data_IF_261988227645
#
_entry.id   IF_261988227645
#
_cell.length_a   1.000
_cell.length_b   1.000
_cell.length_c   1.000
_cell.angle_alpha   90.00
_cell.angle_beta   90.00
_cell.angle_gamma   90.00
#
_symmetry.space_group_name_H-M   'P 1'
#
loop_
_entity.id
_entity.type
_entity.pdbx_description
1 polymer ?
#
# COMPACT_ATOMS: atom_id res chain seq x y z
N UNK A 1 -2.19 4.05 -32.23
CA UNK A 1 -1.15 4.16 -31.42
C UNK A 1 -1.78 2.86 -30.71
N UNK A 2 -0.90 2.35 -30.48
CA UNK A 2 -1.41 0.28 -29.69
C UNK A 2 -1.21 1.06 -28.11
N UNK A 3 -2.32 0.90 -28.02
CA UNK A 3 -2.25 0.85 -26.03
C UNK A 3 -1.84 -0.28 -25.60
N UNK A 4 -0.39 -0.28 -24.97
CA UNK A 4 0.52 -1.18 -24.11
C UNK A 4 -1.33 -2.12 -23.61
N UNK A 5 -1.35 -3.29 -24.17
CA UNK A 5 -2.27 -4.17 -23.45
C UNK A 5 -1.71 -4.67 -22.56
N UNK A 6 -1.96 -4.61 -20.84
CA UNK A 6 -1.09 -4.57 -19.78
C UNK A 6 -0.43 -3.48 -18.69
N UNK A 7 -0.83 -2.30 -19.03
CA UNK A 7 -0.07 -1.75 -18.03
C UNK A 7 -1.31 -0.40 -18.41
N UNK A 8 -1.34 0.16 -17.29
CA UNK A 8 -2.29 1.65 -17.13
C UNK A 8 -1.74 2.32 -16.06
N UNK A 9 -0.69 3.09 -16.25
CA UNK A 9 0.04 3.96 -15.30
C UNK A 9 -0.45 5.56 -15.19
N UNK A 10 -0.91 5.85 -14.23
CA UNK A 10 -1.63 7.23 -14.06
C UNK A 10 -0.38 8.29 -12.57
N UNK A 11 0.60 8.74 -13.55
CA UNK A 11 1.34 9.48 -12.24
C UNK A 11 1.35 10.13 -11.71
N UNK A 12 -0.11 11.33 -11.64
CA UNK A 12 -0.47 11.98 -11.13
C UNK A 12 -2.14 11.81 -10.33
N UNK A 13 -2.50 12.10 -9.57
CA UNK A 13 -3.61 11.99 -8.83
C UNK A 13 -4.29 13.35 -8.24
N UNK A 14 -5.55 13.63 -8.29
CA UNK A 14 -5.42 14.79 -7.37
C UNK A 14 -5.61 14.57 -5.97
N UNK A 15 -5.07 15.37 -5.20
CA UNK A 15 -4.72 14.72 -3.79
C UNK A 15 -5.46 15.68 -2.92
N UNK A 16 -6.31 15.57 -1.64
CA UNK A 16 -7.25 15.88 -0.98
C UNK A 16 -5.89 17.21 -0.57
N UNK A 17 -6.61 18.17 0.35
CA UNK A 17 -5.90 19.76 0.96
C UNK A 17 -4.95 18.44 2.11
N UNK A 18 -3.94 18.75 2.33
CA UNK A 18 -2.68 18.37 3.39
C UNK A 18 -3.59 18.57 4.98
N UNK A 19 -4.33 19.51 4.90
CA UNK A 19 -4.76 20.01 6.11
C UNK A 19 -6.03 19.40 6.42
N UNK A 20 -6.20 19.06 5.52
CA UNK A 20 -7.57 17.87 5.82
C UNK A 20 -7.34 16.38 5.80
N UNK A 21 -6.63 16.15 5.58
CA UNK A 21 -5.61 14.53 5.92
C UNK A 21 -4.84 14.73 7.22
N UNK A 22 -4.61 15.29 7.36
CA UNK A 22 -3.83 15.77 8.94
C UNK A 22 -4.81 15.49 10.19
N UNK A 23 -5.91 16.44 10.12
CA UNK A 23 -7.10 16.28 10.60
C UNK A 23 -7.66 15.07 10.85
N UNK A 24 -7.78 14.27 10.28
CA UNK A 24 -8.21 12.91 10.15
C UNK A 24 -6.87 12.14 11.08
N UNK A 25 -5.64 12.31 11.42
CA UNK A 25 -4.35 11.92 12.08
C UNK A 25 -4.81 11.57 13.79
N UNK A 26 -5.82 12.57 14.46
CA UNK A 26 -6.60 12.34 15.75
C UNK A 26 -7.34 11.56 15.85
N UNK A 27 -8.23 10.80 14.91
CA UNK A 27 -9.18 10.07 15.00
C UNK A 27 -8.67 8.19 14.86
N UNK A 28 -9.45 7.83 15.62
CA UNK A 28 -9.41 6.03 15.31
C UNK A 28 -10.21 5.53 14.39
N UNK A 29 -9.75 4.39 14.04
CA UNK A 29 -10.72 4.14 12.64
C UNK A 29 -11.53 3.59 12.69
N UNK A 30 -12.41 3.45 13.96
CA UNK A 30 -13.32 2.93 13.93
C UNK A 30 -14.21 4.00 13.82
N UNK A 31 -14.24 4.75 15.21
CA UNK A 31 -15.30 6.10 14.99
C UNK A 31 -15.37 6.51 12.84
N UNK A 32 -14.28 6.60 12.86
CA UNK A 32 -14.21 6.81 11.06
C UNK A 32 -15.18 6.07 10.34
N UNK A 33 -14.97 4.38 10.36
CA UNK A 33 -16.12 3.71 10.10
C UNK A 33 -17.32 3.70 10.42
N UNK A 34 -17.84 4.13 11.86
CA UNK A 34 -18.76 4.23 12.08
C UNK A 34 -19.55 4.97 11.68
N UNK A 35 -18.83 6.41 11.28
CA UNK A 35 -19.42 7.88 10.70
C UNK A 35 -19.34 7.50 8.99
N UNK A 36 -19.06 6.36 8.60
CA UNK A 36 -18.85 6.29 7.19
C UNK A 36 -19.79 5.08 6.95
N UNK A 37 -20.88 4.64 8.05
CA UNK A 37 -21.77 3.77 7.83
C UNK A 37 -20.92 2.04 7.84
N UNK A 38 -20.04 2.11 7.83
CA UNK A 38 -19.23 0.82 8.19
C UNK A 38 -19.62 0.39 6.83
N UNK A 39 -19.72 1.01 5.59
CA UNK A 39 -19.56 0.48 4.86
C UNK A 39 -17.95 0.42 4.11
N UNK A 40 -16.92 1.53 4.71
CA UNK A 40 -16.04 1.64 3.92
C UNK A 40 -15.02 1.14 4.41
N UNK A 41 -14.70 0.20 5.13
CA UNK A 41 -13.69 -0.53 6.19
C UNK A 41 -13.01 -2.06 5.37
N UNK A 42 -11.72 -1.71 5.72
CA UNK A 42 -11.09 -2.99 4.74
C UNK A 42 -11.00 -4.21 5.59
N UNK A 43 -11.23 -5.42 5.17
CA UNK A 43 -11.34 -6.37 5.53
C UNK A 43 -10.49 -6.72 6.82
N UNK A 44 -11.38 -8.00 8.07
CA UNK A 44 -10.27 -8.61 8.94
C UNK A 44 -9.03 -8.72 8.94
N UNK A 45 -9.06 -9.44 7.55
CA UNK A 45 -7.56 -10.14 7.32
C UNK A 45 -6.08 -8.99 7.67
N UNK A 46 -6.80 -7.64 6.88
CA UNK A 46 -5.96 -6.75 6.62
C UNK A 46 -5.06 -6.05 8.10
N UNK A 47 -3.93 -6.38 8.55
CA UNK A 47 -3.62 -6.33 10.00
C UNK A 47 -2.11 -5.72 9.61
N UNK A 48 -1.76 -4.98 11.10
CA UNK A 48 -0.30 -4.56 11.47
C UNK A 48 0.80 -5.55 11.76
N UNK A 49 1.75 -5.91 10.35
CA UNK A 49 2.33 -6.54 10.42
C UNK A 49 3.51 -6.58 11.45
N UNK A 50 3.75 -5.61 12.02
CA UNK A 50 4.12 -5.68 13.27
C UNK A 50 3.88 -4.70 14.57
N UNK A 51 4.31 -4.90 15.51
CA UNK A 51 4.13 -3.71 16.99
C UNK A 51 5.21 -3.85 18.20
N UNK A 52 5.77 -2.52 18.69
CA UNK A 52 4.34 -1.22 18.20
C UNK A 52 4.72 -0.64 16.81
N UNK A 53 3.11 -0.09 16.10
CA UNK A 53 3.64 0.70 14.85
C UNK A 53 3.08 2.06 14.96
N UNK A 54 3.42 3.06 14.43
CA UNK A 54 2.66 4.37 14.42
C UNK A 54 1.17 4.53 13.80
N UNK A 55 0.52 5.21 14.21
CA UNK A 55 -0.43 5.60 13.00
C UNK A 55 -0.64 5.64 11.45
N UNK A 56 -1.05 4.95 10.94
CA UNK A 56 -1.15 5.01 9.40
C UNK A 56 -2.61 6.34 8.64
N UNK A 57 -2.16 7.25 8.10
CA UNK A 57 -2.79 7.78 7.79
C UNK A 57 -2.18 9.02 6.51
N UNK A 58 -3.04 9.00 5.34
CA UNK A 58 -2.35 9.70 3.84
C UNK A 58 -3.58 9.65 2.90
N UNK A 59 -2.88 9.93 1.85
CA UNK A 59 -3.89 9.83 0.52
C UNK A 59 -3.78 8.48 -0.26
N UNK A 60 -4.51 7.94 -0.37
CA UNK A 60 -4.10 6.57 -1.03
C UNK A 60 -3.22 6.51 -2.66
N UNK A 61 -2.29 6.29 -2.89
CA UNK A 61 -1.86 5.82 -4.15
C UNK A 61 -1.96 4.57 -4.41
N UNK A 62 -3.22 3.78 -5.38
CA UNK A 62 -3.62 2.10 -5.56
C UNK A 62 -2.54 1.56 -6.74
N UNK A 63 -2.82 0.27 -6.47
CA UNK A 63 -1.43 -0.68 -7.23
C UNK A 63 -2.82 -2.17 -7.46
N UNK A 64 -2.86 -2.06 -8.53
CA UNK A 64 -3.37 -3.35 -8.81
C UNK A 64 -2.24 -4.09 -9.46
N UNK A 65 -2.19 -5.35 -8.58
CA UNK A 65 -0.69 -5.98 -8.93
C UNK A 65 -1.15 -7.70 -9.50
N UNK A 66 -0.56 -8.00 -10.45
CA UNK A 66 -0.65 -9.42 -10.61
C UNK A 66 -0.27 -10.35 -9.55
N UNK A 67 -0.77 -11.65 -9.17
CA UNK A 67 -0.58 -12.06 -8.18
C UNK A 67 1.12 -12.78 -7.93
N UNK A 68 1.42 -13.00 -6.89
CA UNK A 68 2.89 -13.06 -6.63
C UNK A 68 3.90 -11.75 -7.16
N UNK A 69 3.51 -11.09 -7.80
CA UNK A 69 4.32 -9.90 -8.65
C UNK A 69 4.61 -8.58 -8.06
N UNK A 70 5.69 -7.90 -7.33
CA UNK A 70 5.78 -6.77 -7.03
C UNK A 70 6.37 -5.58 -8.42
N UNK A 71 6.62 -5.87 -9.54
CA UNK A 71 6.90 -4.64 -10.08
C UNK A 71 6.54 -3.25 -10.18
N UNK A 72 5.19 -3.28 -10.25
CA UNK A 72 4.45 -1.86 -9.79
C UNK A 72 4.01 -1.35 -8.43
N UNK A 73 4.11 -2.55 -7.77
CA UNK A 73 4.91 -2.18 -6.18
C UNK A 73 6.01 -1.30 -6.02
N UNK A 74 6.80 -1.42 -6.78
CA UNK A 74 8.35 -0.86 -7.07
C UNK A 74 7.89 0.82 -7.28
N UNK A 75 7.57 0.56 -8.35
CA UNK A 75 6.92 1.44 -9.78
C UNK A 75 6.22 3.04 -8.48
N UNK A 76 4.92 2.11 -8.20
CA UNK A 76 4.63 3.11 -6.90
C UNK A 76 5.05 3.83 -6.32
N UNK A 77 6.62 3.55 -6.02
CA UNK A 77 7.24 4.29 -4.73
C UNK A 77 8.08 5.37 -5.99
N UNK A 78 8.17 5.18 -7.07
CA UNK A 78 8.52 6.74 -8.04
C UNK A 78 7.34 7.39 -7.98
N UNK A 79 6.19 7.09 -7.95
CA UNK A 79 5.20 7.72 -8.38
C UNK A 79 4.45 8.60 -6.80
N UNK A 80 4.53 8.18 -5.51
CA UNK A 80 4.37 8.28 -4.71
C UNK A 80 4.90 9.78 -4.33
N UNK A 81 4.07 10.82 -3.38
CA UNK A 81 4.65 11.96 -3.12
C UNK A 81 4.65 11.75 -1.04
N UNK A 82 5.59 12.69 -0.22
CA UNK A 82 5.20 12.43 0.98
C UNK A 82 4.19 12.63 1.34
N UNK A 83 3.94 11.95 2.51
CA UNK A 83 2.85 11.35 2.91
C UNK A 83 1.76 10.82 2.04
N UNK A 84 1.99 10.35 1.06
CA UNK A 84 1.01 9.25 0.25
C UNK A 84 1.06 7.89 1.01
N UNK A 85 0.37 7.17 0.93
CA UNK A 85 -0.04 5.50 1.05
C UNK A 85 -0.39 4.76 0.38
N UNK A 86 0.61 3.78 -0.07
CA UNK A 86 0.77 2.73 -1.35
C UNK A 86 -0.18 1.42 -0.70
N UNK A 87 -1.61 1.76 -1.94
CA UNK A 87 -2.16 0.32 -1.48
C UNK A 87 -2.27 -0.46 -2.30
N UNK A 88 -2.05 -1.77 -2.37
CA UNK A 88 -1.97 -2.67 -3.22
C UNK A 88 -2.90 -3.47 -3.30
N UNK A 89 -3.39 -4.04 -4.50
CA UNK A 89 -4.43 -5.06 -4.72
C UNK A 89 -3.65 -5.99 -5.00
N UNK A 90 -3.25 -7.27 -4.21
CA UNK A 90 -2.69 -8.00 -4.84
C UNK A 90 -3.57 -9.30 -4.92
N UNK A 91 -4.93 -8.97 -5.26
CA UNK A 91 -6.11 -10.34 -5.75
C UNK A 91 -5.88 -11.48 -4.60
N UNK A 92 -5.41 -11.00 -3.53
CA UNK A 92 -5.33 -11.87 -2.15
C UNK A 92 -4.64 -13.26 -2.20
N UNK A 93 -3.74 -12.66 -3.23
CA UNK A 93 -2.25 -14.14 -3.34
C UNK A 93 -1.14 -13.73 -2.04
N UNK A 94 -1.34 -15.19 -1.33
CA UNK A 94 -0.95 -15.16 -0.30
C UNK A 94 0.81 -16.21 -0.83
N UNK A 95 0.60 -16.77 -1.80
CA UNK A 95 1.83 -17.24 -2.17
C UNK A 95 3.11 -16.36 -2.34
N UNK A 96 3.33 -15.54 -2.57
CA UNK A 96 4.30 -14.61 -3.09
C UNK A 96 4.28 -13.14 -2.57
N UNK A 97 5.32 -12.78 -1.70
CA UNK A 97 4.90 -11.25 -0.99
C UNK A 97 5.15 -10.48 -2.24
N UNK A 98 3.94 -9.20 -2.20
CA UNK A 98 4.28 -7.66 -2.70
C UNK A 98 4.73 -7.02 -2.44
N UNK A 99 5.75 -6.93 -1.11
CA UNK A 99 6.15 -5.89 -0.59
C UNK A 99 7.35 -6.79 0.30
N UNK A 100 8.64 -6.05 0.47
CA UNK A 100 9.79 -6.43 1.15
C UNK A 100 10.90 -5.35 1.93
N UNK A 101 11.69 -5.46 2.28
CA UNK A 101 12.42 -4.41 3.24
C UNK A 101 13.15 -3.79 2.58
N UNK A 102 14.02 -3.23 1.23
CA UNK A 102 14.27 -3.00 0.14
C UNK A 102 13.26 -1.60 -0.24
N UNK A 103 11.83 -2.25 -0.07
CA UNK A 103 11.24 -1.32 -0.83
C UNK A 103 10.59 -0.33 0.69
N UNK A 104 10.60 -0.85 1.59
CA UNK A 104 10.36 -0.14 2.96
C UNK A 104 11.30 0.65 3.10
N UNK A 105 12.61 0.51 2.85
CA UNK A 105 13.58 1.82 3.48
C UNK A 105 13.44 2.77 1.80
N UNK A 106 13.06 2.24 0.67
CA UNK A 106 13.17 3.18 -0.24
C UNK A 106 11.44 4.35 0.14
N UNK A 107 11.17 3.58 0.33
CA UNK A 107 9.33 4.22 1.11
C UNK A 107 9.49 5.14 1.98
N UNK A 108 10.14 5.09 3.10
CA UNK A 108 10.30 5.29 3.92
C UNK A 108 11.09 6.42 3.60
N UNK A 109 12.81 6.84 2.87
CA UNK A 109 13.26 7.67 2.73
C UNK A 109 12.88 8.86 1.55
N UNK A 110 11.27 8.31 1.14
CA UNK A 110 10.48 9.08 -0.15
C UNK A 110 9.55 9.84 0.81
N UNK A 111 9.39 9.45 2.02
CA UNK A 111 8.45 10.37 2.90
C UNK A 111 7.19 9.56 2.65
N UNK A 112 6.58 8.56 2.17
CA UNK A 112 5.83 7.57 2.54
C UNK A 112 5.17 7.01 3.30
N UNK A 113 3.86 7.59 3.84
CA UNK A 113 2.98 7.65 5.17
C UNK A 113 2.92 6.24 5.47
N UNK A 114 2.93 4.69 4.62
CA UNK A 114 3.04 3.34 4.69
C UNK A 114 2.41 3.08 3.58
N UNK A 115 2.14 1.54 4.05
CA UNK A 115 1.35 0.59 2.78
C UNK A 115 0.21 -0.28 3.41
N UNK A 116 -0.39 -0.85 2.41
CA UNK A 116 -1.37 -1.65 2.79
C UNK A 116 -1.42 -2.27 1.68
N UNK A 117 -1.72 -3.55 1.95
CA UNK A 117 -2.36 -4.56 0.69
C UNK A 117 -3.25 -5.92 1.24
N UNK A 118 -3.85 -6.65 0.19
CA UNK A 118 -4.75 -7.81 1.20
C UNK A 118 -3.74 -9.01 0.43
N UNK A 119 -2.37 -8.98 0.30
CA UNK A 119 -1.52 -9.91 0.10
C UNK A 119 -0.32 -9.89 0.88
N UNK A 120 0.53 -10.83 1.25
CA UNK A 120 1.49 -11.52 1.72
C UNK A 120 2.87 -10.35 1.69
N UNK A 121 3.49 -9.79 2.53
CA UNK A 121 4.46 -8.94 2.66
C UNK A 121 6.19 -9.83 3.03
N UNK A 122 7.15 -10.07 3.05
CA UNK A 122 8.23 -10.44 3.73
C UNK A 122 8.85 -8.85 4.18
N UNK A 123 10.71 -9.33 5.25
CA UNK A 123 11.26 -8.04 5.73
C UNK A 123 10.54 -7.68 6.61
N UNK A 124 10.34 -8.22 7.18
CA UNK A 124 8.87 -7.60 8.49
C UNK A 124 9.87 -6.66 9.54
N UNK A 125 10.79 -7.14 9.76
CA UNK A 125 12.02 -6.12 10.57
C UNK A 125 12.74 -5.18 10.07
N UNK A 126 13.04 -4.92 8.25
CA UNK A 126 13.26 -3.80 7.90
C UNK A 126 12.44 -2.98 7.44
N UNK A 127 11.23 -3.29 7.71
CA UNK A 127 10.03 -2.10 8.03
C UNK A 127 9.70 -1.50 8.94
N UNK A 128 10.03 -2.70 10.15
CA UNK A 128 10.07 -1.88 11.64
C UNK A 128 11.28 -0.93 11.59
N UNK A 129 12.76 -0.99 11.26
CA UNK A 129 13.63 -0.25 11.60
C UNK A 129 13.50 0.81 10.86
N UNK A 130 12.44 0.92 9.44
CA UNK A 130 12.42 2.03 8.52
C UNK A 130 11.27 3.03 8.98
N UNK A 131 10.61 2.58 10.50
CA UNK A 131 9.16 3.29 11.22
C UNK A 131 7.95 3.32 9.44
N UNK A 132 8.16 2.20 8.78
CA UNK A 132 7.10 2.10 8.07
C UNK A 132 5.64 1.34 8.38
N UNK A 133 5.01 2.17 8.50
CA UNK A 133 3.65 1.11 8.85
C UNK A 133 3.35 0.70 7.78
N UNK A 134 2.73 -0.77 7.77
CA UNK A 134 2.64 -1.56 6.92
C UNK A 134 1.16 -2.38 7.51
N UNK A 135 -0.07 -2.36 6.53
CA UNK A 135 -1.03 -3.38 6.99
C UNK A 135 -1.23 -4.33 5.82
N UNK A 136 -1.17 -5.97 6.25
CA UNK A 136 -0.70 -7.15 5.31
C UNK A 136 -1.94 -7.93 5.78
N UNK A 137 -2.19 -9.34 5.27
CA UNK A 137 -3.04 -10.45 5.35
C UNK A 137 -2.10 -11.50 6.17
N UNK A 138 -0.82 -10.85 5.66
CA UNK A 138 0.64 -12.20 6.27
C UNK A 138 1.90 -11.54 6.04
N UNK A 139 2.57 -12.60 6.30
CA UNK A 139 3.95 -12.76 6.11
C UNK A 139 4.17 -13.79 5.49
N UNK A 140 5.48 -13.87 4.51
CA UNK A 140 5.86 -15.28 3.82
C UNK A 140 7.41 -14.81 3.82
N UNK A 141 8.19 -16.05 3.30
CA UNK A 141 9.74 -15.84 3.18
C UNK A 141 9.77 -15.51 1.48
N UNK A 142 8.88 -16.18 0.42
CA UNK A 142 8.61 -16.66 -0.65
C UNK A 142 8.69 -15.39 -1.42
N UNK A 143 9.64 -14.88 -2.29
CA UNK A 143 9.84 -13.97 -3.00
C UNK A 143 8.81 -13.77 -4.30
N UNK A 144 8.64 -12.36 -4.61
CA UNK A 144 8.02 -11.90 -5.88
C UNK A 144 8.67 -12.22 -7.38
N UNK A 145 7.68 -12.19 -8.12
CA UNK A 145 7.85 -12.09 -9.43
C UNK A 145 8.64 -10.52 -9.90
N UNK A 146 8.51 -10.27 -10.74
CA UNK A 146 8.81 -8.65 -11.71
C UNK A 146 8.59 -8.66 -12.96
N UNK A 147 7.33 -9.84 -13.89
CA UNK A 147 7.10 -10.18 -14.90
C UNK A 147 5.92 -9.38 -15.16
N UNK A 148 4.99 -9.05 -13.99
CA UNK A 148 3.74 -9.18 -14.06
C UNK A 148 3.00 -7.73 -14.45
N UNK A 149 1.75 -7.66 -15.79
CA UNK A 149 1.32 -6.28 -16.13
C UNK A 149 0.60 -5.88 -14.70
N UNK A 150 -0.77 -4.63 -14.68
CA UNK A 150 -0.77 -4.31 -13.70
C UNK A 150 -1.06 -2.58 -13.75
N UNK A 151 -1.91 -1.79 -12.71
CA UNK A 151 -2.01 -0.97 -13.20
C UNK A 151 -1.74 0.12 -11.52
N UNK A 152 -1.76 1.27 -11.74
CA UNK A 152 -1.22 2.31 -10.36
C UNK A 152 -2.17 3.44 -11.17
N UNK A 153 -2.52 4.13 -9.75
CA UNK A 153 -3.87 5.14 -9.94
C UNK A 153 -5.20 4.58 -10.47
N UNK A 154 -5.61 3.73 -10.55
CA UNK A 154 -6.79 3.14 -11.11
C UNK A 154 -7.82 2.49 -9.56
N UNK A 155 -8.78 2.57 -9.90
CA UNK A 155 -9.63 1.74 -8.63
C UNK A 155 -9.26 0.18 -8.88
N UNK A 156 -9.26 0.06 -7.37
CA UNK A 156 -8.65 -1.43 -7.18
C UNK A 156 -9.80 -1.97 -6.04
N UNK A 157 -9.88 -3.06 -5.75
CA UNK A 157 -10.98 -3.65 -5.15
C UNK A 157 -10.24 -4.92 -3.68
#
# INVERSE_FOLDING_TARGET
MAKETGFKIYTSIERPAKEIVDQYRGFVAANISDSMGRLHTMDYRINPVYKPMRKLCGTAITVQARPGDNLLSLKAIEVAQPGDVIVIAAQGDTSLSVWGGFMSMMAAKKGVAGVVTDGVIRDVEQSREADLPIYAVGVTPAAPTKEGTGQINTSIS
#
